data_IF_601043517323
#
_entry.id   IF_601043517323
#
_cell.length_a   1.000
_cell.length_b   1.000
_cell.length_c   1.000
_cell.angle_alpha   90.00
_cell.angle_beta   90.00
_cell.angle_gamma   90.00
#
_symmetry.space_group_name_H-M   'P 1'
#
loop_
_entity.id
_entity.type
_entity.pdbx_description
1 polymer ?
#
# COMPACT_ATOMS: atom_id res chain seq x y z
N UNK A 1 -5.88 -35.00 -2.23
CA UNK A 1 -4.72 -34.53 -1.23
C UNK A 1 -4.43 -33.01 -1.63
N UNK A 2 -4.97 -32.58 -0.51
CA UNK A 2 -4.57 -31.25 0.44
C UNK A 2 -2.85 -30.96 0.37
N UNK A 3 -1.52 -30.76 -0.27
CA UNK A 3 -0.14 -30.59 -0.88
C UNK A 3 -0.79 -29.03 0.67
N UNK A 4 0.52 -29.97 1.80
CA UNK A 4 0.78 -28.41 2.73
C UNK A 4 1.13 -27.03 1.70
N UNK A 5 0.37 -25.93 2.12
CA UNK A 5 1.02 -25.03 1.50
C UNK A 5 2.50 -24.33 2.21
N UNK A 6 3.14 -23.69 1.58
CA UNK A 6 4.71 -23.88 1.87
C UNK A 6 4.50 -22.14 3.04
N UNK A 7 4.62 -22.69 4.55
CA UNK A 7 4.20 -21.62 5.50
C UNK A 7 5.12 -20.37 5.22
N UNK A 8 6.70 -20.70 4.61
CA UNK A 8 7.47 -19.65 5.34
C UNK A 8 7.46 -18.86 4.18
N UNK A 9 6.79 -18.89 2.51
CA UNK A 9 6.10 -17.95 2.14
C UNK A 9 5.34 -17.33 1.87
N UNK A 10 4.48 -17.61 3.20
CA UNK A 10 2.91 -16.53 3.81
C UNK A 10 3.93 -15.51 4.96
N UNK A 11 4.86 -16.31 6.00
CA UNK A 11 5.29 -15.54 6.67
C UNK A 11 6.28 -14.42 5.97
N UNK A 12 7.05 -14.38 5.21
CA UNK A 12 7.85 -13.69 4.47
C UNK A 12 7.23 -12.64 4.01
N UNK A 13 6.20 -13.27 3.14
CA UNK A 13 5.14 -11.57 2.93
C UNK A 13 4.57 -10.71 3.98
N UNK A 14 3.95 -11.72 5.39
CA UNK A 14 3.83 -10.72 6.48
C UNK A 14 4.60 -9.80 6.96
N UNK A 15 6.11 -10.52 7.02
CA UNK A 15 6.98 -9.81 7.65
C UNK A 15 7.35 -8.39 6.63
N UNK A 16 7.44 -8.74 5.25
CA UNK A 16 7.28 -7.64 3.82
C UNK A 16 6.60 -6.47 3.93
N UNK A 17 5.14 -7.06 4.50
CA UNK A 17 3.88 -6.14 4.83
C UNK A 17 4.46 -5.15 5.65
N UNK A 18 4.56 -5.91 6.73
CA UNK A 18 4.90 -5.01 8.30
C UNK A 18 6.16 -3.79 8.08
N UNK A 19 7.34 -4.08 7.16
CA UNK A 19 8.50 -3.43 7.26
C UNK A 19 7.89 -2.50 6.30
N UNK A 20 7.77 -2.67 5.08
CA UNK A 20 7.21 -1.95 3.78
C UNK A 20 6.31 -0.62 4.41
N UNK A 21 5.30 -0.97 5.17
CA UNK A 21 4.22 -0.04 5.97
C UNK A 21 4.63 0.45 7.11
N UNK A 22 5.55 -0.23 8.15
CA UNK A 22 6.26 0.75 9.03
C UNK A 22 7.57 1.88 8.51
N UNK A 23 8.14 1.69 7.42
CA UNK A 23 8.99 2.07 6.51
C UNK A 23 8.29 3.40 6.02
N UNK A 24 7.20 3.34 5.30
CA UNK A 24 6.32 4.28 4.85
C UNK A 24 6.06 5.11 5.49
N UNK A 25 5.45 4.61 6.91
CA UNK A 25 5.09 5.28 7.71
C UNK A 25 5.95 5.96 7.86
N UNK A 26 7.24 6.01 8.23
CA UNK A 26 8.40 7.22 8.92
C UNK A 26 8.62 8.17 8.43
N UNK A 27 8.40 7.38 6.74
CA UNK A 27 8.69 7.98 5.58
C UNK A 27 7.56 9.35 5.28
N UNK A 28 6.62 8.99 5.76
CA UNK A 28 4.98 9.83 5.26
C UNK A 28 5.19 10.91 7.09
N UNK A 29 6.13 10.93 7.94
CA UNK A 29 6.36 11.85 8.82
C UNK A 29 7.02 12.40 8.52
N UNK A 30 8.21 12.40 8.02
CA UNK A 30 9.82 13.03 7.54
C UNK A 30 9.23 14.43 6.75
N UNK A 31 9.19 15.68 7.75
CA UNK A 31 9.40 16.52 6.66
C UNK A 31 10.77 17.39 5.77
N UNK A 32 11.87 16.16 5.94
CA UNK A 32 13.04 16.77 5.07
C UNK A 32 12.97 15.15 3.71
N UNK A 33 12.20 14.00 4.04
CA UNK A 33 12.00 13.24 2.59
C UNK A 33 10.91 13.84 1.97
N UNK A 34 10.10 14.92 2.38
CA UNK A 34 8.90 15.57 1.67
C UNK A 34 9.61 16.39 0.57
N UNK A 35 10.59 17.48 1.30
CA UNK A 35 11.15 18.90 1.09
C UNK A 35 12.25 18.23 -0.64
N UNK A 36 12.59 17.05 0.29
CA UNK A 36 13.14 16.40 -1.22
C UNK A 36 12.87 15.94 -1.61
N UNK A 37 11.77 15.52 -1.83
CA UNK A 37 10.92 14.69 -2.85
C UNK A 37 9.80 15.82 -3.99
N UNK A 38 9.39 16.54 -3.13
CA UNK A 38 8.53 17.75 -3.09
C UNK A 38 8.69 18.84 -2.90
N UNK A 39 10.48 19.81 -3.23
CA UNK A 39 10.26 21.30 -2.70
C UNK A 39 8.71 22.04 -2.82
N UNK A 40 8.59 22.45 -1.67
CA UNK A 40 7.54 23.39 -1.46
C UNK A 40 7.46 24.54 -2.67
N UNK A 41 9.24 24.84 -3.62
CA UNK A 41 9.03 26.03 -4.13
C UNK A 41 8.54 25.52 -5.72
N UNK A 42 7.98 24.36 -5.72
CA UNK A 42 7.27 23.83 -6.78
C UNK A 42 5.80 24.24 -6.82
N UNK A 43 5.31 24.30 -8.13
CA UNK A 43 3.61 25.12 -8.17
C UNK A 43 3.06 23.37 -7.56
N UNK A 44 3.35 22.84 -8.40
CA UNK A 44 2.46 21.32 -8.13
C UNK A 44 3.36 20.31 -7.36
N UNK A 45 3.85 20.61 -6.07
CA UNK A 45 4.32 19.75 -5.10
C UNK A 45 3.18 18.88 -4.39
N UNK A 46 2.23 19.71 -4.17
CA UNK A 46 0.75 19.04 -3.27
C UNK A 46 0.61 17.58 -4.69
N UNK A 47 0.11 18.29 -5.71
CA UNK A 47 -0.08 16.71 -6.85
C UNK A 47 0.87 15.76 -6.84
N UNK A 48 1.97 16.49 -6.40
CA UNK A 48 3.20 15.03 -6.39
C UNK A 48 3.26 14.17 -5.35
N UNK A 49 3.04 15.10 -3.95
CA UNK A 49 2.41 14.56 -3.08
C UNK A 49 1.36 13.39 -3.02
N UNK A 50 0.28 13.81 -3.33
CA UNK A 50 -0.72 12.88 -3.31
C UNK A 50 -0.29 11.75 -4.12
N UNK A 51 -0.03 12.13 -6.01
CA UNK A 51 0.81 10.55 -6.67
C UNK A 51 1.57 9.94 -6.25
N UNK A 52 2.97 10.08 -4.97
CA UNK A 52 3.69 9.56 -4.34
C UNK A 52 2.69 8.62 -3.32
N UNK A 53 1.77 9.29 -2.60
CA UNK A 53 1.42 8.42 -1.28
C UNK A 53 0.00 7.37 -2.42
N UNK A 54 -0.47 7.57 -3.10
CA UNK A 54 -0.60 6.72 -4.07
C UNK A 54 0.16 5.25 -4.85
N UNK A 55 1.16 5.69 -5.27
CA UNK A 55 2.35 4.70 -4.95
C UNK A 55 2.52 3.94 -3.47
N UNK A 56 2.89 4.34 -2.49
CA UNK A 56 3.51 3.89 -1.73
C UNK A 56 2.29 2.80 -1.20
N UNK A 57 0.99 3.51 -0.96
CA UNK A 57 -0.37 2.92 -0.67
C UNK A 57 -0.14 1.28 -1.36
N UNK A 58 -0.19 1.31 -3.03
CA UNK A 58 -0.22 0.26 -3.84
C UNK A 58 0.88 -0.58 -3.49
N UNK A 59 2.34 -0.65 -2.88
CA UNK A 59 3.18 -0.85 -2.18
C UNK A 59 2.43 -2.29 -1.42
N UNK A 60 2.33 -1.13 -0.10
CA UNK A 60 1.75 -1.69 1.17
C UNK A 60 0.52 -3.21 0.79
N UNK A 61 -0.47 -2.37 0.25
CA UNK A 61 -1.80 -2.90 -0.73
C UNK A 61 -1.09 -4.26 -1.72
N UNK A 62 -0.08 -3.71 -2.23
CA UNK A 62 0.18 -5.26 -2.97
C UNK A 62 1.25 -6.32 -1.85
N UNK A 63 1.54 -5.91 -0.72
CA UNK A 63 2.45 -6.61 -0.24
C UNK A 63 1.34 -7.58 0.52
N UNK A 64 0.15 -6.81 1.35
CA UNK A 64 -0.73 -7.56 2.19
C UNK A 64 -1.54 -8.81 1.35
N UNK A 65 -2.33 -7.91 -0.15
CA UNK A 65 -2.48 -8.56 -1.27
C UNK A 65 -2.10 -9.99 -1.30
N UNK A 66 -0.79 -9.70 -1.52
CA UNK A 66 0.19 -11.02 -1.34
C UNK A 66 0.40 -12.28 -0.43
N UNK A 67 0.48 -11.72 0.82
CA UNK A 67 0.47 -12.29 2.02
C UNK A 67 -0.60 -13.13 2.14
N UNK A 68 -1.96 -12.29 1.75
CA UNK A 68 -3.39 -13.37 2.01
C UNK A 68 -3.70 -13.85 0.83
N UNK A 69 -3.30 -13.59 -0.47
CA UNK A 69 -2.98 -15.21 -1.47
C UNK A 69 -2.39 -16.26 -1.35
N UNK A 70 -1.54 -16.25 -0.63
CA UNK A 70 -0.54 -17.31 -0.37
C UNK A 70 -0.92 -18.23 0.95
N UNK A 71 -1.13 -17.28 2.12
CA UNK A 71 -2.38 -17.84 2.32
C UNK A 71 -3.65 -18.46 2.47
N UNK A 72 -4.11 -18.39 1.10
CA UNK A 72 -5.56 -18.94 0.47
C UNK A 72 -6.66 -18.31 0.99
N UNK A 73 -6.71 -16.67 1.82
CA UNK A 73 -7.69 -16.32 2.31
C UNK A 73 -8.38 -15.12 0.57
N UNK A 74 -9.28 -14.49 1.07
CA UNK A 74 -9.93 -13.27 -0.13
C UNK A 74 -8.75 -12.29 -0.10
N UNK A 75 -8.65 -11.97 -1.29
CA UNK A 75 -7.98 -10.71 -1.93
C UNK A 75 -9.47 -10.14 -2.24
N UNK A 76 -10.29 -9.64 -1.34
CA UNK A 76 -11.22 -8.94 -2.04
C UNK A 76 -10.34 -7.63 -1.92
N UNK A 77 -11.03 -6.87 -3.34
CA UNK A 77 -10.28 -5.07 -3.73
C UNK A 77 -10.94 -4.32 -2.48
N UNK A 78 -12.06 -4.60 -2.06
CA UNK A 78 -12.78 -3.49 -1.15
C UNK A 78 -11.67 -4.08 0.18
N UNK A 79 -12.11 -5.23 0.78
CA UNK A 79 -11.08 -4.93 2.04
C UNK A 79 -9.74 -4.90 2.20
N UNK A 80 -9.10 -4.96 0.87
CA UNK A 80 -7.60 -4.49 1.15
C UNK A 80 -7.47 -2.94 1.10
N UNK A 81 -8.24 -2.28 0.19
CA UNK A 81 -8.58 -0.75 -0.21
C UNK A 81 -8.80 -0.35 1.56
N UNK A 82 -10.29 -0.72 1.87
CA UNK A 82 -10.77 -0.15 3.07
C UNK A 82 -9.12 -0.17 4.07
N UNK A 83 -8.63 -1.46 4.36
CA UNK A 83 -7.25 -1.82 4.91
C UNK A 83 -6.22 -0.77 4.84
N UNK A 84 -6.19 -0.44 3.77
CA UNK A 84 -4.51 0.73 3.28
C UNK A 84 -5.39 1.81 3.51
N UNK A 85 -6.63 2.14 3.37
CA UNK A 85 -7.48 3.50 3.95
C UNK A 85 -7.61 3.96 5.11
N UNK A 86 -7.41 2.91 6.29
CA UNK A 86 -7.39 2.47 7.36
C UNK A 86 -6.19 2.78 8.14
N UNK A 87 -5.13 2.25 7.10
CA UNK A 87 -3.71 2.53 7.27
C UNK A 87 -3.29 3.98 7.27
N UNK A 88 -4.08 4.84 6.13
CA UNK A 88 -3.37 5.91 5.69
C UNK A 88 -4.74 7.28 6.70
N UNK A 89 -5.22 6.93 7.34
CA UNK A 89 -5.90 7.48 8.93
C UNK A 89 -5.30 7.44 9.96
N UNK A 90 -4.50 6.05 9.92
CA UNK A 90 -3.49 6.19 10.98
C UNK A 90 -2.19 7.69 11.09
N UNK A 91 -1.41 7.37 9.71
CA UNK A 91 -0.94 8.30 9.17
C UNK A 91 -1.44 9.73 9.27
N UNK A 92 -2.46 10.12 8.88
CA UNK A 92 -3.17 11.23 9.53
C UNK A 92 -3.57 11.67 10.91
N UNK A 93 -3.82 10.91 11.54
CA UNK A 93 -3.72 11.05 13.12
C UNK A 93 -2.12 11.34 13.74
N UNK A 94 -1.44 10.77 13.83
CA UNK A 94 -0.45 10.83 13.69
C UNK A 94 0.51 12.15 13.45
N UNK A 95 0.18 12.60 11.58
CA UNK A 95 0.35 14.20 11.56
C UNK A 95 -0.22 14.72 12.65
N UNK A 96 -1.38 15.07 12.61
CA UNK A 96 -2.50 15.74 13.58
C UNK A 96 -1.57 16.33 14.86
N UNK A 97 -1.05 15.17 15.36
CA UNK A 97 -0.69 15.21 17.24
C UNK A 97 1.02 16.04 16.71
N UNK A 98 1.46 15.68 15.35
CA UNK A 98 2.85 16.11 15.53
C UNK A 98 3.43 17.18 14.47
N UNK A 99 2.36 17.47 13.75
CA UNK A 99 2.57 18.97 12.65
C UNK A 99 1.82 19.76 12.42
N UNK A 100 2.13 21.30 12.02
CA UNK A 100 0.74 21.91 11.68
C UNK A 100 -0.44 21.16 11.49
N UNK A 101 -1.42 21.09 11.47
CA UNK A 101 -2.85 20.36 11.01
C UNK A 101 -2.65 20.58 9.52
N UNK A 102 -2.98 20.09 8.90
CA UNK A 102 -3.84 20.55 7.40
C UNK A 102 -5.03 20.37 7.50
N UNK A 103 -5.58 21.14 6.38
CA UNK A 103 -7.05 21.53 6.41
C UNK A 103 -7.53 19.86 6.27
N UNK A 104 -8.95 19.43 7.15
CA UNK A 104 -9.73 18.17 6.80
C UNK A 104 -10.20 17.90 5.52
N UNK A 105 -10.49 18.63 4.46
CA UNK A 105 -10.41 18.52 3.08
C UNK A 105 -9.31 17.71 2.19
N UNK A 106 -8.09 17.61 3.12
CA UNK A 106 -6.57 17.53 2.36
C UNK A 106 -6.60 15.78 3.30
N UNK A 107 -6.79 15.69 4.54
CA UNK A 107 -6.60 14.90 4.93
C UNK A 107 -7.73 13.47 4.75
N UNK A 108 -8.87 14.12 4.23
CA UNK A 108 -9.77 13.08 3.70
C UNK A 108 -9.36 12.51 2.09
N UNK A 109 -8.59 13.33 1.26
CA UNK A 109 -7.89 12.75 -0.03
C UNK A 109 -7.14 11.97 0.27
N UNK A 110 -6.38 12.20 1.27
CA UNK A 110 -5.30 11.25 1.56
C UNK A 110 -5.85 9.87 1.99
N UNK A 111 -6.70 9.91 2.47
CA UNK A 111 -7.70 9.09 2.93
C UNK A 111 -8.29 7.47 1.55
N UNK A 112 -8.30 8.65 1.11
CA UNK A 112 -9.05 8.17 -0.47
C UNK A 112 -7.78 7.59 -1.49
N UNK A 113 -6.94 8.63 -1.13
CA UNK A 113 -5.63 7.71 -1.95
C UNK A 113 -5.09 6.37 -1.26
N UNK A 114 -5.34 6.38 0.03
CA UNK A 114 -4.88 5.26 0.75
C UNK A 114 -5.90 3.97 0.21
N UNK A 115 -7.22 4.38 0.08
CA UNK A 115 -8.36 3.02 -0.67
C UNK A 115 -8.37 2.78 -1.98
N UNK A 116 -7.66 3.76 -2.96
CA UNK A 116 -6.95 4.04 -4.66
C UNK A 116 -6.20 3.02 -4.22
N UNK A 117 -4.67 3.67 -3.64
CA UNK A 117 -3.56 2.63 -3.58
C UNK A 117 -3.96 1.18 -3.69
N UNK A 118 -4.62 0.93 -2.22
CA UNK A 118 -4.94 -0.58 -1.58
C UNK A 118 -5.19 -1.15 -2.65
N UNK A 119 -6.11 -0.85 -3.59
CA UNK A 119 -6.98 -1.81 -4.10
C UNK A 119 -6.14 -1.99 -5.54
N UNK A 120 -5.18 -0.42 -6.21
CA UNK A 120 -4.26 -1.12 -7.25
C UNK A 120 -3.52 -2.04 -7.11
N UNK A 121 -2.64 -2.19 -5.82
CA UNK A 121 -2.29 -3.32 -5.13
C UNK A 121 -2.47 -4.68 -5.12
N UNK A 122 -3.99 -4.45 -4.86
CA UNK A 122 -4.68 -6.16 -4.80
C UNK A 122 -4.92 -6.36 -6.55
N UNK A 123 -5.33 -5.50 -7.25
CA UNK A 123 -5.40 -5.64 -8.87
C UNK A 123 -4.06 -6.42 -9.63
N UNK A 124 -2.79 -5.57 -8.40
CA UNK A 124 -1.32 -6.06 -9.58
C UNK A 124 -1.12 -7.38 -9.11
N UNK A 125 -1.56 -7.91 -8.06
CA UNK A 125 -1.56 -9.82 -7.68
C UNK A 125 -2.53 -10.59 -8.06
N UNK A 126 -3.36 -9.88 -8.34
CA UNK A 126 -4.15 -10.73 -9.55
C UNK A 126 -4.18 -10.70 -10.77
N UNK A 127 -3.67 -10.19 -11.55
CA UNK A 127 -2.57 -10.11 -12.65
C UNK A 127 -0.94 -10.70 -12.91
N UNK A 128 -0.58 -10.76 -11.62
CA UNK A 128 0.62 -11.27 -11.69
C UNK A 128 0.48 -12.85 -11.51
N UNK A 129 -0.25 -13.56 -11.10
CA UNK A 129 -0.92 -14.99 -10.81
C UNK A 129 -1.63 -15.70 -12.20
N UNK A 130 -2.28 -14.65 -13.10
CA UNK A 130 -2.70 -15.04 -14.53
C UNK A 130 -1.37 -15.56 -15.34
N UNK A 131 -0.64 -14.52 -15.40
CA UNK A 131 1.08 -14.83 -15.84
C UNK A 131 1.54 -16.18 -16.00
N UNK A 132 1.27 -16.49 -14.76
CA UNK A 132 1.74 -17.83 -13.90
C UNK A 132 1.12 -19.50 -14.72
N UNK A 133 -0.03 -19.33 -15.58
CA UNK A 133 -0.48 -20.23 -15.37
C UNK A 133 -0.62 -21.09 -17.21
N UNK A 134 0.20 -20.08 -17.80
CA UNK A 134 0.05 -20.66 -19.08
C UNK A 134 0.92 -22.65 -19.26
N UNK A 135 -0.01 -23.09 -20.03
CA UNK A 135 0.21 -24.86 -19.77
C UNK A 135 1.49 -24.62 -20.48
N UNK A 136 2.44 -25.50 -19.86
CA UNK A 136 3.90 -25.47 -20.74
C UNK A 136 3.45 -26.65 -21.18
N UNK A 137 2.98 -27.01 -22.69
CA UNK A 137 2.85 -27.88 -23.69
C UNK A 137 3.99 -28.83 -23.55
N UNK A 138 3.54 -30.02 -23.22
CA UNK A 138 4.75 -30.64 -23.30
C UNK A 138 4.62 -31.48 -24.72
N UNK A 139 5.55 -31.21 -25.76
CA UNK A 139 5.91 -31.52 -27.24
C UNK A 139 6.78 -33.05 -26.66
#
# INVERSE_FOLDING_TARGET
>A
MNQPRPRGAAVFWWWLTAIVATALYIVADSNAVYEATSPSGLSFHVVLRKFYSIVAFAVVGFCFAKARKIDGASTSLAAVGALVGAYSLAIEITQFFLGPPEGLGWNVADIAMGVVGGILGAVAVRHTAAASSTPRRLS
#
